data_IF_037701186361
#
_entry.id   IF_037701186361
#
_cell.length_a   1.000
_cell.length_b   1.000
_cell.length_c   1.000
_cell.angle_alpha   90.00
_cell.angle_beta   90.00
_cell.angle_gamma   90.00
#
_symmetry.space_group_name_H-M   'P 1'
#
loop_
_entity.id
_entity.type
_entity.pdbx_description
1 polymer ?
#
# COMPACT_ATOMS: atom_id res chain seq x y z
N UNK A 1 9.85 -61.10 50.46
CA UNK A 1 8.64 -61.22 49.53
C UNK A 1 7.44 -59.78 50.08
N UNK A 2 7.42 -59.11 49.25
CA UNK A 2 6.97 -58.93 47.61
C UNK A 2 6.93 -57.32 47.72
N UNK A 3 7.70 -56.70 46.74
CA UNK A 3 7.69 -55.60 45.69
C UNK A 3 6.15 -55.39 45.44
N UNK A 4 5.82 -54.00 45.57
CA UNK A 4 5.22 -53.61 44.43
C UNK A 4 4.73 -51.96 44.40
N UNK A 5 5.44 -51.29 43.24
CA UNK A 5 5.22 -49.73 43.25
C UNK A 5 4.92 -50.00 41.78
N UNK A 6 3.83 -49.38 41.30
CA UNK A 6 3.47 -49.01 40.11
C UNK A 6 2.51 -48.02 39.56
N UNK A 7 1.85 -46.76 39.52
CA UNK A 7 2.46 -46.75 38.09
C UNK A 7 1.70 -45.54 37.60
N UNK A 8 1.48 -44.09 37.87
CA UNK A 8 0.76 -43.21 37.44
C UNK A 8 1.16 -42.94 35.47
N UNK A 9 0.18 -43.43 35.06
CA UNK A 9 0.27 -43.56 33.33
C UNK A 9 -0.10 -41.89 32.95
N UNK A 10 0.52 -41.02 32.85
CA UNK A 10 0.13 -39.86 32.12
C UNK A 10 0.39 -39.80 30.79
N UNK A 11 -0.74 -39.77 30.04
CA UNK A 11 -1.25 -39.25 28.76
C UNK A 11 -1.14 -38.09 28.22
N UNK A 12 0.03 -37.99 27.86
CA UNK A 12 0.58 -36.94 26.81
C UNK A 12 -0.77 -36.69 25.73
N UNK A 13 -1.78 -36.08 25.40
CA UNK A 13 -1.97 -35.58 23.88
C UNK A 13 -1.16 -34.58 23.46
N UNK A 14 -0.48 -35.27 22.16
CA UNK A 14 0.15 -34.32 21.75
C UNK A 14 -0.28 -33.95 20.32
N UNK A 15 -1.21 -32.83 20.11
CA UNK A 15 -1.64 -32.22 18.93
C UNK A 15 -0.56 -31.33 18.26
N UNK A 16 -0.42 -32.41 17.08
CA UNK A 16 -0.01 -32.12 16.15
C UNK A 16 -0.26 -30.82 15.57
N UNK A 17 0.13 -29.41 16.15
CA UNK A 17 -0.41 -28.30 15.51
C UNK A 17 0.22 -28.29 14.15
N UNK A 18 -0.79 -28.54 12.97
CA UNK A 18 -0.02 -28.09 11.55
C UNK A 18 0.40 -26.99 11.07
N UNK A 19 1.33 -26.48 10.85
CA UNK A 19 1.58 -25.49 10.39
C UNK A 19 0.67 -24.95 9.51
N UNK A 20 0.42 -23.64 9.72
CA UNK A 20 -0.61 -23.14 8.46
C UNK A 20 0.21 -22.77 7.55
N UNK A 21 0.59 -23.18 6.62
CA UNK A 21 1.33 -22.50 5.39
C UNK A 21 1.21 -21.09 5.06
N UNK A 22 1.83 -20.26 5.72
CA UNK A 22 1.18 -18.74 5.56
C UNK A 22 1.67 -18.87 3.53
N UNK A 23 0.41 -18.67 2.78
CA UNK A 23 0.07 -17.92 1.55
C UNK A 23 1.20 -17.01 1.54
N UNK A 24 2.26 -16.74 1.03
CA UNK A 24 3.26 -16.14 0.27
C UNK A 24 2.40 -15.37 -0.30
N UNK A 25 2.64 -13.72 0.19
CA UNK A 25 1.59 -12.49 0.40
C UNK A 25 2.81 -12.31 -1.31
N UNK A 26 1.44 -11.89 -2.40
CA UNK A 26 1.76 -11.79 -3.22
C UNK A 26 2.51 -10.49 -4.18
N UNK A 27 3.73 -10.18 -4.26
CA UNK A 27 4.44 -9.56 -4.38
C UNK A 27 3.76 -8.61 -5.49
N UNK A 28 3.42 -7.31 -5.18
CA UNK A 28 2.43 -6.59 -5.66
C UNK A 28 3.39 -6.09 -6.95
N UNK A 29 4.37 -6.00 -6.26
CA UNK A 29 5.59 -4.70 -7.18
C UNK A 29 5.50 -4.50 -8.52
N UNK A 30 5.64 -5.48 -9.46
CA UNK A 30 5.63 -5.52 -10.64
C UNK A 30 3.94 -5.25 -11.20
N UNK A 31 2.83 -5.20 -10.09
CA UNK A 31 1.50 -4.94 -10.62
C UNK A 31 1.44 -3.15 -10.76
N UNK A 32 2.04 -2.92 -9.48
CA UNK A 32 2.26 -1.43 -9.00
C UNK A 32 2.82 -0.71 -9.85
N UNK A 33 4.15 -1.29 -10.53
CA UNK A 33 4.76 -0.28 -11.68
C UNK A 33 4.09 -0.13 -12.81
N UNK A 34 3.37 -1.27 -13.48
CA UNK A 34 2.59 -1.10 -14.43
C UNK A 34 1.32 -0.11 -14.15
N UNK A 35 0.74 -0.43 -13.64
CA UNK A 35 -0.28 0.90 -12.94
C UNK A 35 0.28 2.53 -12.82
N UNK A 36 1.50 2.32 -12.28
CA UNK A 36 1.95 3.88 -12.35
C UNK A 36 2.53 4.32 -13.93
N UNK A 37 2.68 3.61 -14.73
CA UNK A 37 3.38 3.69 -15.84
C UNK A 37 2.11 4.01 -16.68
N UNK A 38 0.85 3.16 -16.51
CA UNK A 38 -0.27 3.40 -17.25
C UNK A 38 -1.19 5.28 -16.96
N UNK A 39 -0.60 5.32 -15.58
CA UNK A 39 -1.20 6.66 -15.20
C UNK A 39 -0.72 7.96 -16.42
N UNK A 40 0.15 7.67 -16.58
CA UNK A 40 1.00 8.91 -17.64
C UNK A 40 0.61 8.62 -19.07
N UNK A 41 -0.14 7.69 -19.65
CA UNK A 41 -0.59 7.05 -21.05
C UNK A 41 -1.20 7.69 -21.83
N UNK A 42 -2.01 7.99 -21.45
CA UNK A 42 -3.61 8.96 -21.79
C UNK A 42 -5.14 8.85 -20.61
N UNK A 43 -5.92 9.51 -20.70
CA UNK A 43 -6.98 10.04 -19.84
C UNK A 43 -7.96 8.34 -18.95
N UNK A 44 -8.08 7.82 -20.18
CA UNK A 44 -8.83 6.96 -19.92
C UNK A 44 -7.62 5.35 -18.85
N UNK A 45 -6.36 5.46 -19.63
CA UNK A 45 -5.57 4.64 -18.93
C UNK A 45 -5.48 5.23 -17.60
N UNK A 46 -5.09 6.66 -17.29
CA UNK A 46 -4.70 7.42 -16.47
C UNK A 46 -5.80 6.61 -15.43
N UNK A 47 -7.48 7.14 -15.68
CA UNK A 47 -8.25 6.72 -14.76
C UNK A 47 -8.44 5.51 -14.46
N UNK A 48 -8.08 4.50 -15.23
CA UNK A 48 -8.45 3.08 -14.36
C UNK A 48 -7.21 2.37 -13.82
N UNK A 49 -6.17 3.20 -14.41
CA UNK A 49 -4.79 2.73 -13.02
C UNK A 49 -5.18 3.29 -11.57
N UNK A 50 -5.79 4.55 -11.64
CA UNK A 50 -6.16 4.85 -10.37
C UNK A 50 -7.17 4.24 -9.55
N UNK A 51 -8.37 3.97 -10.42
CA UNK A 51 -9.48 2.96 -9.95
C UNK A 51 -9.08 1.82 -9.50
N UNK A 52 -7.62 1.03 -10.24
CA UNK A 52 -7.10 -0.55 -9.67
C UNK A 52 -6.43 0.11 -8.37
N UNK A 53 -5.58 1.23 -8.35
CA UNK A 53 -4.78 1.45 -7.30
C UNK A 53 -5.47 1.53 -5.98
N UNK A 54 -6.63 2.50 -5.97
CA UNK A 54 -7.51 1.99 -4.77
C UNK A 54 -7.93 0.97 -4.31
N UNK A 55 -7.90 -0.09 -5.24
CA UNK A 55 -8.75 -1.27 -4.96
C UNK A 55 -7.15 -2.22 -3.98
N UNK A 56 -6.49 -1.76 -4.19
CA UNK A 56 -5.47 -2.86 -3.71
C UNK A 56 -5.84 -2.98 -1.99
N UNK A 57 -6.04 -2.18 -1.90
CA UNK A 57 -6.30 -2.06 -0.01
C UNK A 57 -4.84 -1.51 0.49
N UNK A 58 -4.83 -1.93 1.82
CA UNK A 58 -3.83 -2.07 2.78
C UNK A 58 -2.65 -2.92 2.15
N UNK A 59 -2.54 -3.91 1.60
CA UNK A 59 -1.05 -4.57 0.52
C UNK A 59 -0.85 -3.74 -0.41
N UNK A 60 -1.35 -2.59 -1.18
CA UNK A 60 -0.75 -1.69 -1.90
C UNK A 60 -0.26 -0.89 -1.45
N UNK A 61 -0.23 -0.13 0.13
CA UNK A 61 0.46 0.80 0.30
C UNK A 61 2.02 0.84 0.68
N UNK A 62 2.29 -0.03 0.86
CA UNK A 62 4.39 0.32 0.43
C UNK A 62 4.62 -0.05 -0.81
N UNK A 63 4.14 -0.49 -1.57
CA UNK A 63 4.47 -0.68 -2.85
C UNK A 63 4.20 0.70 -3.53
N UNK A 64 3.22 1.39 -3.48
CA UNK A 64 2.74 3.08 -3.89
C UNK A 64 3.58 3.91 -3.14
N UNK A 65 3.78 3.80 -2.24
CA UNK A 65 4.99 4.79 -1.49
C UNK A 65 6.41 4.50 -1.75
N UNK A 66 6.59 3.65 -2.75
CA UNK A 66 7.77 3.27 -3.41
C UNK A 66 8.21 3.89 -4.38
N UNK A 67 7.05 4.77 -5.32
CA UNK A 67 6.94 5.93 -6.51
C UNK A 67 6.37 7.24 -6.57
N UNK A 68 5.91 7.31 -4.85
CA UNK A 68 5.98 8.29 -4.44
C UNK A 68 7.34 9.65 -5.02
N UNK A 69 7.84 8.96 -5.63
CA UNK A 69 9.29 9.86 -6.06
C UNK A 69 8.64 10.47 -7.75
N UNK A 70 7.63 9.99 -8.18
CA UNK A 70 7.34 10.41 -9.61
C UNK A 70 6.60 11.43 -9.60
N UNK A 71 7.52 12.40 -10.39
CA UNK A 71 6.99 13.28 -10.76
C UNK A 71 6.60 14.03 -12.02
N UNK A 72 6.09 13.15 -13.14
CA UNK A 72 5.70 13.12 -14.34
C UNK A 72 4.52 13.55 -14.05
N UNK A 73 4.07 14.01 -15.32
CA UNK A 73 3.04 15.34 -15.45
C UNK A 73 1.75 14.10 -16.20
N UNK A 74 0.66 14.30 -15.57
CA UNK A 74 -0.56 13.37 -15.68
C UNK A 74 -1.57 13.81 -17.05
N UNK A 75 -2.02 13.10 -18.13
CA UNK A 75 -2.60 13.75 -18.57
C UNK A 75 -4.14 14.44 -18.58
N UNK A 76 -5.26 13.73 -17.89
CA UNK A 76 -6.58 14.46 -17.47
C UNK A 76 -6.35 15.09 -16.20
N UNK A 77 -5.50 14.90 -15.73
CA UNK A 77 -5.29 15.60 -14.00
C UNK A 77 -6.68 15.44 -13.47
N UNK A 78 -7.14 14.72 -13.35
CA UNK A 78 -8.97 14.14 -12.40
C UNK A 78 -9.08 12.74 -12.16
N UNK A 79 -8.78 12.59 -10.94
CA UNK A 79 -9.33 11.61 -10.35
C UNK A 79 -10.92 11.39 -9.91
N UNK A 80 -11.70 10.55 -10.39
CA UNK A 80 -13.11 10.70 -9.52
C UNK A 80 -12.75 9.26 -8.36
N UNK A 81 -12.65 9.78 -7.44
CA UNK A 81 -12.49 8.62 -6.00
C UNK A 81 -14.42 8.39 -5.79
N UNK A 82 -14.44 7.14 -6.15
CA UNK A 82 -15.63 6.27 -5.67
C UNK A 82 -16.12 5.74 -4.55
N UNK A 83 -16.85 5.83 -3.89
CA UNK A 83 -16.99 5.06 -2.45
C UNK A 83 -18.34 4.94 -2.32
N UNK A 84 -18.58 3.70 -1.60
CA UNK A 84 -19.99 3.17 -1.06
C UNK A 84 -20.46 3.81 -0.08
N UNK A 85 -21.71 4.44 -0.51
CA UNK A 85 -22.57 5.30 0.91
C UNK A 85 -21.95 6.56 0.70
N UNK A 86 -20.98 7.29 0.18
CA UNK A 86 -20.76 8.91 -0.01
C UNK A 86 -20.64 9.37 -1.58
N UNK A 87 -20.94 10.82 -1.33
CA UNK A 87 -20.61 11.52 -2.88
C UNK A 87 -19.50 11.22 -3.12
N UNK A 88 -19.66 11.11 -5.06
CA UNK A 88 -17.71 10.75 -5.36
C UNK A 88 -17.20 12.57 -5.42
N UNK A 89 -16.04 11.96 -5.29
CA UNK A 89 -15.09 12.74 -5.02
C UNK A 89 -14.48 13.04 -6.06
N UNK A 90 -14.09 14.03 -6.76
CA UNK A 90 -13.30 14.95 -8.08
C UNK A 90 -12.59 15.31 -7.39
N UNK A 91 -11.25 14.53 -7.59
CA UNK A 91 -9.72 15.56 -7.05
C UNK A 91 -9.16 16.01 -8.28
N UNK A 92 -8.29 16.80 -8.58
CA UNK A 92 -7.53 17.71 -9.76
C UNK A 92 -6.36 17.14 -9.57
N UNK A 93 -4.84 16.20 -9.58
CA UNK A 93 -3.79 15.96 -9.53
C UNK A 93 -3.30 16.17 -10.71
N UNK A 94 -1.82 17.22 -10.67
CA UNK A 94 -1.44 17.52 -11.82
C UNK A 94 0.06 16.72 -12.08
N UNK A 95 0.87 15.61 -11.04
CA UNK A 95 1.53 14.90 -11.47
C UNK A 95 1.39 13.51 -10.91
N UNK A 96 1.88 12.79 -10.90
CA UNK A 96 1.79 10.96 -10.44
C UNK A 96 1.71 11.21 -9.11
N UNK A 97 2.60 11.98 -8.43
CA UNK A 97 2.83 11.76 -7.14
C UNK A 97 1.81 12.55 -6.03
N UNK A 98 1.08 13.27 -6.62
CA UNK A 98 0.09 13.72 -6.29
C UNK A 98 -1.21 13.15 -6.19
N UNK A 99 -1.45 12.12 -7.75
CA UNK A 99 -2.03 11.24 -7.83
C UNK A 99 -2.10 10.35 -6.54
N UNK A 100 -0.97 9.77 -6.51
CA UNK A 100 -0.62 8.82 -5.62
C UNK A 100 -0.95 8.88 -3.92
N UNK A 101 -0.26 10.16 -3.81
CA UNK A 101 -0.89 10.44 -2.21
C UNK A 101 -2.37 10.76 -2.36
N UNK A 102 -3.16 10.93 -3.56
CA UNK A 102 -4.69 11.13 -3.08
C UNK A 102 -4.92 9.21 -2.55
N UNK A 103 -4.45 8.25 -3.70
CA UNK A 103 -4.91 6.85 -3.71
C UNK A 103 -4.37 6.77 -1.88
N UNK A 104 -3.54 6.92 -1.81
CA UNK A 104 -2.91 7.18 0.02
C UNK A 104 -3.51 7.20 1.27
N UNK A 105 -4.04 8.29 0.90
CA UNK A 105 -4.70 9.44 1.75
C UNK A 105 -6.48 8.73 1.74
N UNK A 106 -6.95 8.18 0.81
CA UNK A 106 -8.46 7.07 0.84
C UNK A 106 -7.90 6.09 1.35
N UNK A 107 -6.87 5.02 1.42
CA UNK A 107 -6.51 3.94 1.46
C UNK A 107 -6.14 3.60 3.08
N UNK A 108 -5.47 4.78 3.58
CA UNK A 108 -5.07 4.69 4.63
C UNK A 108 -5.71 5.85 5.80
N UNK A 109 -6.23 6.62 5.49
CA UNK A 109 -6.43 7.89 6.42
C UNK A 109 -5.50 8.98 7.14
N UNK A 110 -4.79 8.71 5.96
CA UNK A 110 -3.20 9.64 7.03
C UNK A 110 -3.17 10.54 5.77
N UNK A 111 -2.85 11.85 6.23
CA UNK A 111 -2.49 12.59 5.24
C UNK A 111 -1.69 13.82 6.01
N UNK A 112 -1.24 14.52 5.28
CA UNK A 112 -0.02 15.32 5.20
C UNK A 112 -0.28 16.95 5.25
N UNK A 113 -1.95 17.81 5.15
CA UNK A 113 -2.53 18.88 4.80
C UNK A 113 -3.18 18.37 3.33
N UNK A 114 -3.66 19.70 3.57
CA UNK A 114 -4.87 19.76 2.39
C UNK A 114 -4.00 19.75 0.76
N UNK A 115 -4.81 18.53 0.45
CA UNK A 115 -3.85 17.67 -1.43
C UNK A 115 -4.90 18.98 -2.48
N UNK A 116 -3.81 20.05 -2.43
CA UNK A 116 -4.24 21.14 -3.52
C UNK A 116 -3.82 20.06 -5.18
N UNK A 117 -3.38 19.54 -5.14
CA UNK A 117 -3.12 18.31 -6.26
C UNK A 117 -1.84 19.51 -7.33
N UNK A 118 -1.49 20.36 -6.79
CA UNK A 118 0.02 20.42 -7.49
C UNK A 118 0.47 21.16 -7.13
N UNK A 119 1.50 20.27 -5.83
CA UNK A 119 2.38 20.55 -5.34
C UNK A 119 3.71 20.81 -6.02
N UNK A 120 4.76 21.91 -4.86
CA UNK A 120 5.92 22.19 -5.86
C UNK A 120 7.12 20.57 -5.45
N UNK A 121 7.40 20.76 -6.25
CA UNK A 121 8.78 19.85 -5.90
C UNK A 121 9.39 19.35 -5.14
N UNK A 122 9.70 20.55 -4.21
CA UNK A 122 10.45 20.70 -2.85
C UNK A 122 8.91 20.20 -1.72
N UNK A 123 8.21 20.62 -2.27
CA UNK A 123 6.89 19.62 -1.05
C UNK A 123 6.99 18.33 -1.62
N UNK A 124 6.66 17.56 -2.79
CA UNK A 124 6.62 16.27 -2.91
C UNK A 124 8.10 15.47 -2.61
N UNK A 125 8.71 15.89 -2.50
CA UNK A 125 10.02 15.48 -1.81
C UNK A 125 9.89 15.57 -0.49
N UNK A 126 9.74 16.50 0.17
CA UNK A 126 9.35 16.87 1.56
C UNK A 126 8.15 15.77 1.91
N UNK A 127 7.16 15.46 1.25
CA UNK A 127 5.93 14.31 1.77
C UNK A 127 6.41 12.97 1.34
N UNK A 128 7.10 13.02 0.39
CA UNK A 128 7.82 11.27 -0.09
C UNK A 128 8.47 10.83 1.51
N UNK A 129 9.44 11.58 1.88
CA UNK A 129 10.50 11.33 3.00
C UNK A 129 9.39 10.92 4.37
N UNK A 130 8.09 11.87 4.51
CA UNK A 130 7.19 11.68 6.08
C UNK A 130 6.40 10.49 5.78
N UNK A 131 6.16 10.14 4.12
CA UNK A 131 5.09 8.81 3.73
C UNK A 131 6.24 7.31 3.79
N UNK A 132 7.46 7.58 3.31
CA UNK A 132 8.27 6.57 3.78
C UNK A 132 8.31 6.15 5.61
N UNK A 133 8.69 7.81 6.18
CA UNK A 133 9.14 6.78 7.45
C UNK A 133 7.44 6.29 8.21
N UNK A 134 6.46 6.97 7.91
CA UNK A 134 5.59 6.54 8.06
C UNK A 134 4.66 4.79 7.81
N UNK A 135 5.50 4.40 6.30
CA UNK A 135 5.30 3.27 5.91
C UNK A 135 6.18 2.35 6.53
N UNK A 136 7.37 2.65 7.20
CA UNK A 136 8.24 2.08 7.85
C UNK A 136 7.99 1.74 9.03
N UNK A 137 6.96 2.43 9.80
CA UNK A 137 6.53 2.51 10.75
C UNK A 137 5.30 1.74 11.09
N UNK A 138 4.34 1.65 10.00
CA UNK A 138 3.28 1.09 10.12
C UNK A 138 3.51 -0.49 9.61
N UNK A 139 4.51 -0.71 8.32
CA UNK A 139 4.77 -1.95 7.46
C UNK A 139 5.83 -2.24 7.82
N UNK A 140 6.61 -2.92 9.02
CA UNK A 140 7.72 -3.42 9.50
C UNK A 140 8.59 -4.42 8.66
N UNK A 141 7.53 -5.55 8.25
CA UNK A 141 7.75 -6.24 7.57
C UNK A 141 8.27 -6.02 6.15
N UNK A 142 8.12 -4.61 5.73
CA UNK A 142 7.88 -4.19 3.93
C UNK A 142 8.65 -2.80 4.10
N UNK A 143 9.31 -3.01 5.01
CA UNK A 143 10.76 -1.87 5.33
C UNK A 143 11.13 -1.07 3.73
N UNK A 144 11.95 -2.35 3.41
CA UNK A 144 12.72 -2.60 2.62
C UNK A 144 11.94 -2.03 0.90
N UNK A 145 10.44 -2.65 0.79
CA UNK A 145 9.82 -1.89 -0.27
C UNK A 145 9.53 -0.01 0.41
N UNK A 146 8.99 0.15 1.56
CA UNK A 146 8.84 1.49 1.84
C UNK A 146 10.17 2.11 1.44
N UNK A 147 11.14 1.75 1.28
CA UNK A 147 12.38 2.64 1.36
C UNK A 147 12.78 2.80 0.09
N UNK A 148 12.67 1.96 -1.15
CA UNK A 148 13.04 2.06 -2.44
C UNK A 148 12.34 2.61 -3.48
N UNK A 149 12.53 3.76 -2.96
CA UNK A 149 12.00 5.17 -3.38
C UNK A 149 12.38 5.19 -4.91
N UNK A 150 11.41 4.70 -5.95
CA UNK A 150 11.48 5.09 -7.07
C UNK A 150 11.48 5.89 -7.87
N UNK A 151 12.00 6.36 -8.41
CA UNK A 151 12.23 8.25 -9.42
C UNK A 151 11.61 8.27 -11.20
#
# INVERSE_FOLDING_TARGET
MHRLALGLTLVLATTAATPASATASEDLGPRVDRLVEDTTKDSASESRAFDVLLKLGNDGVPYIISHLGDGRRLPEQSIIIRRLGREDRQVKPWYVHDGLEFVLTELTGFSMGPQNGHLLKSEREQHTRKWVAWCVDKFPAQMDICRSVHR
#
